data_IF_156864701669
#
_entry.id   IF_156864701669
#
_cell.length_a   1.000
_cell.length_b   1.000
_cell.length_c   1.000
_cell.angle_alpha   90.00
_cell.angle_beta   90.00
_cell.angle_gamma   90.00
#
_symmetry.space_group_name_H-M   'P 1'
#
loop_
_entity.id
_entity.type
_entity.pdbx_description
1 polymer ?
#
# COMPACT_ATOMS: atom_id res chain seq x y z
N UNK A 1 -2.50 24.38 16.96
CA UNK A 1 -3.51 23.61 16.38
C UNK A 1 -2.89 22.33 15.96
N UNK A 2 -3.16 21.12 15.76
CA UNK A 2 -2.30 20.13 15.60
C UNK A 2 -2.22 19.62 14.42
N UNK A 3 -1.03 18.84 14.24
CA UNK A 3 -0.44 18.42 13.07
C UNK A 3 -2.02 17.67 11.96
N UNK A 4 -2.81 16.89 12.50
CA UNK A 4 -3.98 16.73 12.09
C UNK A 4 -4.64 17.49 11.13
N UNK A 5 -4.95 18.80 11.75
CA UNK A 5 -5.37 19.69 11.26
C UNK A 5 -4.78 20.61 10.16
N UNK A 6 -3.58 20.74 10.99
CA UNK A 6 -2.29 21.39 9.88
C UNK A 6 -2.72 20.47 8.22
N UNK A 7 -2.65 18.79 8.41
CA UNK A 7 -2.99 18.31 7.47
C UNK A 7 -4.50 17.78 6.39
N UNK A 8 -5.31 18.07 7.34
CA UNK A 8 -6.57 18.66 6.77
C UNK A 8 -6.41 19.76 6.19
N UNK A 9 -6.47 21.40 6.41
CA UNK A 9 -6.29 22.04 5.70
C UNK A 9 -5.66 22.14 4.23
N UNK A 10 -4.25 20.99 4.46
CA UNK A 10 -3.42 20.87 3.00
C UNK A 10 -4.13 20.54 2.31
N UNK A 11 -5.43 19.27 2.12
CA UNK A 11 -5.65 18.27 1.71
C UNK A 11 -7.31 19.10 1.46
N UNK A 12 -7.72 19.88 2.15
CA UNK A 12 -9.00 20.86 1.42
C UNK A 12 -8.42 22.00 0.31
N UNK A 13 -7.14 22.55 0.59
CA UNK A 13 -6.92 23.64 0.09
C UNK A 13 -6.52 23.10 -1.49
N UNK A 14 -5.74 21.64 -1.56
CA UNK A 14 -5.50 20.42 -2.93
C UNK A 14 -6.90 19.97 -3.14
N UNK A 15 -8.05 19.75 -2.58
CA UNK A 15 -9.24 19.71 -3.22
C UNK A 15 -9.97 20.94 -3.88
N UNK A 16 -9.49 22.17 -3.81
CA UNK A 16 -10.58 23.30 -4.33
C UNK A 16 -9.55 23.73 -5.83
N UNK A 17 -8.32 23.37 -5.22
CA UNK A 17 -6.75 23.64 -6.34
C UNK A 17 -6.41 22.49 -6.57
N UNK A 18 -6.06 21.66 -7.35
CA UNK A 18 -4.96 20.81 -7.74
C UNK A 18 -3.45 20.69 -7.48
N UNK A 19 -2.98 20.92 -6.58
CA UNK A 19 -1.42 20.88 -5.93
C UNK A 19 -0.63 19.83 -6.28
N UNK A 20 0.05 19.80 -7.91
CA UNK A 20 0.78 19.04 -7.83
C UNK A 20 2.25 18.60 -7.87
N UNK A 21 2.88 19.75 -6.52
CA UNK A 21 3.84 19.58 -6.02
C UNK A 21 3.39 18.73 -4.45
N UNK A 22 2.41 18.16 -3.97
CA UNK A 22 2.30 17.77 -2.71
C UNK A 22 2.22 16.57 -3.17
N UNK A 23 2.14 15.68 -3.53
CA UNK A 23 3.09 14.44 -3.84
C UNK A 23 3.77 14.25 -5.55
N UNK A 24 4.50 13.38 -5.35
CA UNK A 24 5.63 12.91 -6.88
C UNK A 24 4.44 12.02 -7.46
N UNK A 25 3.78 12.20 -8.14
CA UNK A 25 2.60 11.55 -9.49
C UNK A 25 3.71 10.25 -9.58
N UNK A 26 3.97 9.33 -8.98
CA UNK A 26 3.99 8.40 -10.39
C UNK A 26 2.68 8.16 -10.54
N UNK A 27 2.73 8.36 -12.26
CA UNK A 27 1.50 7.16 -12.31
C UNK A 27 1.75 5.67 -12.65
N UNK A 28 1.16 5.14 -11.65
CA UNK A 28 0.95 3.17 -12.03
C UNK A 28 0.10 3.04 -12.92
N UNK A 29 -0.66 3.51 -13.93
CA UNK A 29 -1.62 3.44 -14.91
C UNK A 29 -1.31 2.00 -15.32
N UNK A 30 -2.62 1.40 -14.83
CA UNK A 30 -2.71 -0.39 -15.21
C UNK A 30 -3.54 0.15 -16.60
N UNK A 31 -3.43 0.27 -17.85
CA UNK A 31 -4.07 0.81 -18.92
C UNK A 31 -5.11 -0.68 -19.07
N UNK A 32 -6.30 -0.86 -18.41
CA UNK A 32 -7.04 -1.34 -18.39
C UNK A 32 -8.15 -1.03 -19.71
N UNK A 33 -8.38 -2.28 -20.31
CA UNK A 33 -9.06 -2.34 -21.51
C UNK A 33 -10.56 -1.40 -21.25
N UNK A 34 -10.95 -0.64 -22.02
CA UNK A 34 -11.62 0.36 -21.61
C UNK A 34 -12.03 0.97 -20.79
N UNK A 35 -11.06 1.35 -20.07
CA UNK A 35 -10.89 2.60 -19.00
C UNK A 35 -10.40 3.85 -19.24
N UNK A 36 -10.91 4.48 -19.12
CA UNK A 36 -10.87 6.02 -18.85
C UNK A 36 -10.51 7.33 -17.95
N UNK A 37 -9.35 7.14 -17.83
CA UNK A 37 -9.34 8.04 -16.32
C UNK A 37 -9.41 9.47 -16.41
N UNK A 38 -10.31 10.52 -15.91
CA UNK A 38 -10.40 11.94 -16.47
C UNK A 38 -9.22 12.42 -15.97
N UNK A 39 -8.89 13.63 -16.86
CA UNK A 39 -7.76 14.11 -16.74
C UNK A 39 -7.58 14.88 -15.31
N UNK A 40 -8.31 15.47 -14.51
CA UNK A 40 -8.60 15.76 -13.46
C UNK A 40 -8.40 15.14 -11.72
N UNK A 41 -8.32 13.49 -12.52
CA UNK A 41 -8.69 12.41 -11.26
C UNK A 41 -6.82 12.24 -11.16
N UNK A 42 -5.98 12.29 -12.19
CA UNK A 42 -4.61 12.31 -12.43
C UNK A 42 -4.09 13.09 -11.54
N UNK A 43 -4.42 14.76 -11.96
CA UNK A 43 -3.89 15.97 -11.59
C UNK A 43 -4.18 15.98 -10.17
N UNK A 44 -5.35 14.88 -9.48
CA UNK A 44 -5.68 15.43 -7.95
C UNK A 44 -4.87 13.42 -7.61
N UNK A 45 -4.12 13.08 -8.14
CA UNK A 45 -3.40 11.73 -7.57
C UNK A 45 -2.35 11.88 -6.94
N UNK A 46 -2.38 11.89 -5.71
CA UNK A 46 -1.40 12.07 -4.46
C UNK A 46 -1.26 11.00 -3.78
N UNK A 47 -0.93 9.64 -3.90
CA UNK A 47 -0.53 8.60 -4.50
C UNK A 47 1.40 8.72 -4.49
N UNK A 48 1.86 7.54 -4.04
CA UNK A 48 3.25 7.50 -4.29
C UNK A 48 3.35 6.26 -5.02
N UNK A 49 2.55 5.18 -5.23
CA UNK A 49 2.47 4.00 -5.98
C UNK A 49 1.20 3.76 -6.53
N UNK A 50 1.04 2.50 -6.22
CA UNK A 50 -0.26 2.23 -6.38
C UNK A 50 -0.95 0.87 -5.57
N UNK A 51 -1.85 0.68 -5.47
CA UNK A 51 -2.89 -0.06 -4.40
C UNK A 51 -3.53 -0.90 -5.03
N UNK A 52 -3.91 -0.83 -6.83
CA UNK A 52 -4.82 -1.61 -7.41
C UNK A 52 -3.96 -3.17 -8.28
N UNK A 53 -4.31 -4.00 -7.57
CA UNK A 53 -3.46 -4.78 -8.09
C UNK A 53 -4.53 -6.53 -8.68
N UNK A 54 -4.58 -6.54 -9.59
CA UNK A 54 -5.71 -7.32 -10.20
C UNK A 54 -5.75 -8.58 -9.38
N UNK A 55 -4.30 -9.02 -9.39
CA UNK A 55 -4.62 -10.49 -8.81
C UNK A 55 -5.60 -10.30 -7.30
N UNK A 56 -5.46 -9.32 -6.75
CA UNK A 56 -5.95 -9.11 -5.44
C UNK A 56 -7.68 -8.96 -5.86
N UNK A 57 -8.38 -8.97 -6.66
CA UNK A 57 -9.09 -7.96 -7.40
C UNK A 57 -10.11 -8.95 -8.05
N UNK A 58 -9.99 -10.13 -7.52
CA UNK A 58 -10.98 -11.38 -8.22
C UNK A 58 -12.22 -11.54 -7.65
N UNK A 59 -13.60 -12.15 -8.07
CA UNK A 59 -14.70 -12.23 -7.97
C UNK A 59 -15.71 -11.05 -7.75
N UNK A 60 -15.25 -10.08 -8.34
CA UNK A 60 -15.84 -8.70 -8.03
C UNK A 60 -16.51 -7.95 -6.01
N UNK A 61 -14.51 -7.84 -5.57
CA UNK A 61 -14.68 -7.94 -4.22
C UNK A 61 -15.11 -6.51 -3.75
N UNK A 62 -15.57 -6.31 -2.29
CA UNK A 62 -16.20 -5.80 -1.73
C UNK A 62 -14.56 -4.67 -1.28
N UNK A 63 -14.61 -3.15 -1.95
CA UNK A 63 -12.97 -2.79 -1.59
C UNK A 63 -13.55 -1.59 -0.63
N UNK A 64 -12.77 -1.30 0.72
CA UNK A 64 -12.29 -0.27 0.93
C UNK A 64 -11.27 1.00 0.66
N UNK A 65 -11.44 2.16 0.35
CA UNK A 65 -10.01 3.02 0.09
C UNK A 65 -10.23 4.21 1.09
N UNK A 66 -8.94 4.24 1.69
CA UNK A 66 -9.30 5.36 2.87
C UNK A 66 -8.37 6.67 2.07
N UNK A 67 -8.59 7.88 2.60
CA UNK A 67 -7.64 9.12 1.69
C UNK A 67 -8.17 9.32 -0.05
N UNK A 68 -9.76 9.74 0.22
CA UNK A 68 -10.13 9.09 -1.81
C UNK A 68 -9.45 10.04 -2.31
N UNK A 69 -8.89 11.17 -2.56
CA UNK A 69 -8.18 12.31 -3.48
C UNK A 69 -8.85 12.38 -3.97
N UNK A 70 -8.69 12.53 -5.47
CA UNK A 70 -9.80 13.15 -6.87
C UNK A 70 -10.29 11.59 -7.35
N UNK A 71 -10.01 10.47 -6.39
CA UNK A 71 -11.32 9.49 -6.63
C UNK A 71 -10.27 8.35 -7.97
N UNK A 72 -8.88 8.31 -8.17
CA UNK A 72 -8.67 7.61 -9.33
C UNK A 72 -8.10 6.25 -8.95
N UNK A 73 -8.13 6.05 -7.78
CA UNK A 73 -7.82 4.49 -7.27
C UNK A 73 -9.08 3.82 -7.22
N UNK A 74 -10.19 4.75 -6.82
CA UNK A 74 -11.62 4.35 -6.51
C UNK A 74 -12.00 3.80 -8.12
N UNK A 75 -12.28 5.07 -8.91
CA UNK A 75 -12.55 4.11 -10.40
C UNK A 75 -11.88 3.24 -10.93
N UNK A 76 -10.46 2.70 -10.24
CA UNK A 76 -9.74 1.40 -10.91
C UNK A 76 -10.41 0.79 -10.10
N UNK A 77 -10.77 0.27 -8.82
CA UNK A 77 -11.26 -0.50 -8.33
C UNK A 77 -12.85 -0.48 -8.56
N UNK A 78 -13.10 0.02 -8.90
CA UNK A 78 -15.15 -0.05 -9.75
C UNK A 78 -14.60 -0.96 -10.64
N UNK A 79 -13.62 -0.37 -11.63
CA UNK A 79 -13.58 -1.57 -12.71
C UNK A 79 -13.66 -2.66 -12.44
N UNK A 80 -13.21 -3.24 -11.27
CA UNK A 80 -13.27 -5.08 -10.81
C UNK A 80 -14.76 -5.16 -10.41
N UNK A 81 -14.63 -4.50 -8.85
CA UNK A 81 -15.78 -4.99 -8.25
C UNK A 81 -17.27 -5.11 -8.97
N UNK A 82 -17.68 -3.43 -10.24
CA UNK A 82 -18.99 -4.22 -11.32
C UNK A 82 -20.04 -3.52 -10.49
N UNK A 83 -19.91 -3.25 -9.31
CA UNK A 83 -21.19 -3.41 -8.27
C UNK A 83 -21.61 -2.32 -7.42
N UNK A 84 -22.88 -2.33 -7.89
CA UNK A 84 -23.38 -1.05 -6.20
C UNK A 84 -22.75 -1.13 -5.22
N UNK A 85 -22.41 0.13 -4.61
CA UNK A 85 -21.49 -0.05 -3.41
C UNK A 85 -20.66 -1.11 -2.95
N UNK A 86 -19.74 -1.52 -4.12
CA UNK A 86 -18.55 -2.42 -4.28
C UNK A 86 -17.63 -2.05 -3.66
N UNK A 87 -17.27 -0.43 -3.94
CA UNK A 87 -16.32 0.15 -3.36
C UNK A 87 -16.84 1.39 -2.22
N UNK A 88 -15.91 1.17 -1.27
CA UNK A 88 -16.09 2.25 -0.09
C UNK A 88 -14.97 3.49 0.32
N UNK A 89 -15.54 4.97 -0.60
CA UNK A 89 -14.17 5.40 0.28
C UNK A 89 -14.75 5.74 0.63
N UNK A 90 -13.32 6.42 2.09
CA UNK A 90 -13.67 7.39 3.39
C UNK A 90 -12.55 8.45 3.36
N UNK A 91 -13.31 9.59 3.79
CA UNK A 91 -12.23 10.42 4.03
C UNK A 91 -12.52 11.64 4.93
N UNK A 92 -11.97 12.43 5.56
CA UNK A 92 -12.27 12.64 7.06
C UNK A 92 -12.14 14.47 6.39
N UNK A 93 -12.16 14.98 4.80
CA UNK A 93 -12.34 16.20 4.32
C UNK A 93 -13.26 15.77 3.23
N UNK A 94 -14.23 16.82 3.51
CA UNK A 94 -15.94 17.18 2.93
C UNK A 94 -15.64 17.56 1.37
N UNK A 95 -14.63 18.90 0.94
CA UNK A 95 -14.12 18.95 0.03
C UNK A 95 -13.16 18.11 -0.93
N UNK A 96 -12.42 17.38 -0.29
CA UNK A 96 -12.23 16.11 -1.02
C UNK A 96 -13.47 14.69 -1.55
N UNK A 97 -14.28 14.71 -0.36
CA UNK A 97 -15.43 13.88 -0.76
C UNK A 97 -16.34 14.41 -2.25
N UNK A 98 -16.22 15.57 -1.78
CA UNK A 98 -17.62 16.65 -3.08
C UNK A 98 -16.28 16.82 -3.90
N UNK A 99 -15.35 17.06 -4.33
CA UNK A 99 -14.28 16.97 -5.44
C UNK A 99 -14.61 15.55 -6.33
N UNK A 100 -14.07 14.04 -5.30
CA UNK A 100 -14.22 13.11 -6.14
C UNK A 100 -15.77 13.11 -6.28
N UNK A 101 -16.88 13.30 -5.85
CA UNK A 101 -18.27 13.10 -6.64
C UNK A 101 -17.99 13.74 -7.81
N UNK A 102 -17.86 15.25 -7.99
CA UNK A 102 -17.60 15.73 -8.95
C UNK A 102 -17.16 15.17 -10.48
N UNK A 103 -15.92 14.22 -9.99
CA UNK A 103 -14.87 13.71 -11.13
C UNK A 103 -15.55 12.38 -11.88
N UNK A 104 -16.45 11.91 -10.52
CA UNK A 104 -17.33 10.54 -11.11
C UNK A 104 -17.97 10.51 -12.09
N UNK A 105 -18.96 11.98 -11.67
CA UNK A 105 -19.66 12.34 -13.03
C UNK A 105 -19.37 12.59 -14.55
N UNK A 106 -17.57 12.95 -14.63
CA UNK A 106 -16.67 13.25 -15.87
C UNK A 106 -16.70 11.38 -16.09
N UNK A 107 -16.05 10.68 -14.95
CA UNK A 107 -15.85 9.34 -15.52
C UNK A 107 -16.97 8.29 -15.42
N UNK A 108 -17.91 8.51 -15.24
CA UNK A 108 -19.59 8.12 -15.97
C UNK A 108 -19.98 8.49 -17.31
N UNK A 109 -19.25 9.78 -17.68
CA UNK A 109 -19.73 10.05 -19.11
C UNK A 109 -18.57 9.74 -20.43
N UNK A 110 -17.30 9.34 -19.86
CA UNK A 110 -16.39 8.97 -20.46
C UNK A 110 -16.03 7.15 -20.73
N UNK A 111 -16.61 6.77 -19.60
CA UNK A 111 -16.83 5.15 -19.07
C UNK A 111 -18.28 4.41 -19.11
N UNK A 112 -19.05 3.89 -20.13
CA UNK A 112 -19.81 3.05 -20.42
C UNK A 112 -20.47 1.98 -19.30
N UNK A 113 -19.53 1.90 -18.70
CA UNK A 113 -19.53 0.67 -17.89
C UNK A 113 -19.92 1.08 -16.50
N UNK A 114 -19.14 2.28 -16.21
CA UNK A 114 -18.96 2.72 -14.96
C UNK A 114 -20.40 3.59 -14.93
N UNK A 115 -21.01 3.36 -13.26
CA UNK A 115 -21.81 4.19 -12.34
C UNK A 115 -21.11 5.10 -11.38
N UNK A 116 -21.77 5.94 -10.84
CA UNK A 116 -21.31 7.05 -9.49
C UNK A 116 -21.48 5.74 -8.92
N UNK A 117 -22.70 5.44 -8.89
CA UNK A 117 -23.47 4.10 -7.68
C UNK A 117 -22.40 3.10 -6.86
N UNK A 118 -21.27 2.63 -8.16
CA UNK A 118 -20.13 1.69 -7.32
C UNK A 118 -19.70 2.06 -6.17
N UNK A 119 -19.43 3.14 -6.28
CA UNK A 119 -18.47 3.84 -5.28
C UNK A 119 -19.36 4.80 -4.16
N UNK A 120 -19.41 4.33 -2.87
CA UNK A 120 -20.04 4.66 -1.47
C UNK A 120 -19.06 5.79 -0.81
N UNK A 121 -19.20 7.25 -1.29
CA UNK A 121 -18.06 7.70 -0.11
C UNK A 121 -19.00 7.92 1.56
N UNK A 122 -18.24 8.20 2.11
CA UNK A 122 -18.46 7.90 3.11
C UNK A 122 -17.73 9.36 3.85
N UNK A 123 -18.31 10.20 4.93
CA UNK A 123 -17.10 11.09 5.96
C UNK A 123 -16.74 10.35 7.16
N UNK A 124 -15.61 9.90 6.96
CA UNK A 124 -15.04 9.13 8.51
C UNK A 124 -13.64 9.60 8.55
N UNK A 125 -13.07 9.23 9.92
CA UNK A 125 -11.61 9.21 9.88
C UNK A 125 -11.16 7.57 9.99
N UNK A 126 -10.09 7.57 9.65
CA UNK A 126 -8.86 6.15 9.13
C UNK A 126 -9.26 5.84 10.71
N UNK A 127 -9.01 6.42 11.50
CA UNK A 127 -8.81 5.91 13.49
C UNK A 127 -10.39 5.62 13.37
N UNK A 128 -11.00 5.50 12.93
CA UNK A 128 -12.45 4.75 13.06
C UNK A 128 -13.56 5.04 11.92
N UNK A 129 -13.22 4.00 11.52
CA UNK A 129 -13.49 3.28 9.68
C UNK A 129 -15.06 3.66 10.24
N UNK A 130 -15.91 4.44 9.76
CA UNK A 130 -17.26 4.08 9.50
C UNK A 130 -17.55 2.80 8.62
N UNK A 131 -17.11 1.33 8.68
CA UNK A 131 -17.28 0.67 7.96
C UNK A 131 -17.24 -0.87 9.00
N UNK A 132 -18.30 -1.80 8.83
CA UNK A 132 -18.46 -3.18 9.40
C UNK A 132 -17.19 -3.80 9.53
N UNK A 133 -17.28 -4.93 10.52
CA UNK A 133 -16.01 -5.60 10.78
C UNK A 133 -16.41 -6.91 9.88
N UNK A 134 -15.15 -7.40 9.43
CA UNK A 134 -15.21 -8.57 8.83
C UNK A 134 -16.05 -8.47 7.44
N UNK A 135 -16.04 -7.07 6.69
CA UNK A 135 -17.53 -6.85 5.91
C UNK A 135 -16.63 -6.58 4.17
N UNK A 136 -15.07 -6.47 4.51
CA UNK A 136 -14.11 -5.99 3.28
C UNK A 136 -13.35 -7.16 2.69
N UNK A 137 -13.01 -7.80 1.38
CA UNK A 137 -12.39 -8.15 0.70
C UNK A 137 -11.02 -7.35 0.43
N UNK A 138 -10.86 -6.28 0.25
CA UNK A 138 -9.44 -5.49 -0.05
C UNK A 138 -9.49 -4.37 0.75
N UNK A 139 -9.12 -4.23 1.88
CA UNK A 139 -8.80 -2.76 2.21
C UNK A 139 -7.61 -1.97 1.90
N UNK A 140 -7.30 -0.57 1.09
CA UNK A 140 -6.64 0.28 0.36
C UNK A 140 -5.96 1.94 1.37
N UNK A 141 -4.96 2.03 1.19
CA UNK A 141 -4.61 3.16 0.95
C UNK A 141 -3.31 3.65 0.51
N UNK A 142 -3.26 4.64 -0.07
CA UNK A 142 -1.98 5.75 -0.84
C UNK A 142 -1.46 6.78 -0.09
N UNK A 143 -0.59 6.85 0.38
CA UNK A 143 0.58 7.79 0.96
C UNK A 143 -0.15 8.84 2.36
N UNK A 144 -1.14 7.66 3.37
CA UNK A 144 -1.89 8.02 4.04
C UNK A 144 -0.96 7.44 5.56
N UNK A 145 -0.66 6.59 5.56
CA UNK A 145 -0.03 5.80 6.42
C UNK A 145 1.21 6.94 7.92
N UNK A 146 1.67 7.20 6.54
CA UNK A 146 3.38 8.32 6.84
C UNK A 146 2.52 9.50 7.45
N UNK A 147 1.15 10.10 7.56
CA UNK A 147 0.52 11.46 8.68
C UNK A 147 0.27 11.07 10.14
N UNK A 148 0.49 9.92 10.17
CA UNK A 148 0.25 9.85 11.60
C UNK A 148 1.01 9.28 12.44
N UNK A 149 1.15 9.60 13.56
CA UNK A 149 2.25 9.17 14.65
C UNK A 149 2.03 7.75 15.29
N UNK A 150 2.93 7.35 16.08
CA UNK A 150 2.86 5.51 16.42
C UNK A 150 1.97 5.37 16.88
N UNK A 151 0.98 6.09 18.01
CA UNK A 151 -0.01 5.97 18.40
C UNK A 151 -1.35 5.64 17.43
N UNK A 152 -1.44 6.60 16.60
CA UNK A 152 -2.27 7.29 15.76
C UNK A 152 -2.28 5.81 14.56
N UNK A 153 -1.13 5.93 14.10
CA UNK A 153 -0.63 4.69 13.02
C UNK A 153 -1.12 3.47 13.37
N UNK A 154 -0.87 2.95 14.71
CA UNK A 154 -1.10 1.76 15.19
C UNK A 154 -2.93 1.78 15.09
N UNK A 155 -3.36 2.43 15.25
CA UNK A 155 -4.94 2.24 15.64
C UNK A 155 -5.51 2.36 14.08
N UNK A 156 -4.73 3.28 13.17
CA UNK A 156 -5.50 3.00 11.81
C UNK A 156 -5.32 1.78 11.32
N UNK A 157 -4.05 1.53 11.65
CA UNK A 157 -3.79 -0.52 10.89
C UNK A 157 -4.80 -1.19 11.59
N UNK A 158 -4.88 -0.90 12.68
CA UNK A 158 -6.16 -1.78 13.83
C UNK A 158 -7.23 -1.98 13.15
N UNK A 159 -7.67 -0.69 13.00
CA UNK A 159 -9.32 -0.14 11.89
C UNK A 159 -9.37 -1.10 10.61
N UNK A 160 -8.36 -1.17 10.00
CA UNK A 160 -7.86 -1.73 8.62
C UNK A 160 -8.27 -3.27 8.50
N UNK A 161 -7.53 -4.08 9.80
CA UNK A 161 -7.63 -5.45 10.29
C UNK A 161 -9.11 -5.61 10.08
N UNK A 162 -9.53 -4.87 11.66
CA UNK A 162 -10.74 -5.03 12.15
C UNK A 162 -11.63 -5.13 10.38
N UNK A 163 -12.27 -4.18 9.40
CA UNK A 163 -12.93 -4.19 8.98
C UNK A 163 -12.50 -5.40 7.99
N UNK A 164 -11.42 -5.49 7.79
CA UNK A 164 -11.12 -7.14 6.57
C UNK A 164 -11.65 -8.48 7.23
N UNK A 165 -12.27 -8.62 6.54
CA UNK A 165 -13.09 -10.81 6.18
C UNK A 165 -11.56 -11.51 6.54
N UNK A 166 -12.03 -12.61 7.45
CA UNK A 166 -10.51 -13.43 7.51
C UNK A 166 -10.16 -13.98 5.83
N UNK A 167 -8.84 -13.85 5.50
CA UNK A 167 -8.24 -13.77 4.48
C UNK A 167 -8.22 -12.75 3.25
N UNK A 168 -9.23 -11.45 3.72
CA UNK A 168 -9.32 -10.24 3.11
C UNK A 168 -7.34 -9.65 3.36
N UNK A 169 -7.04 -8.22 2.36
CA UNK A 169 -6.02 -8.50 2.92
C UNK A 169 -5.72 -6.30 2.40
N UNK A 170 -5.43 -6.40 3.01
CA UNK A 170 -5.17 -4.53 3.44
C UNK A 170 -3.78 -4.60 2.16
N UNK A 171 -3.68 -3.45 1.03
CA UNK A 171 -3.14 -3.01 0.05
C UNK A 171 -2.49 -1.72 0.44
N UNK A 172 -1.24 -1.27 0.33
CA UNK A 172 -0.93 0.01 0.46
C UNK A 172 0.35 0.09 -0.21
N UNK A 173 0.65 1.73 -0.24
CA UNK A 173 1.50 2.11 -0.65
C UNK A 173 2.12 4.16 0.14
N UNK A 174 3.15 3.32 0.56
CA UNK A 174 3.52 4.78 1.20
C UNK A 174 5.19 4.51 1.17
N UNK A 175 5.53 6.03 1.36
CA UNK A 175 7.29 6.38 1.53
C UNK A 175 7.74 5.70 2.52
N UNK A 176 8.45 5.31 2.35
CA UNK A 176 9.86 4.46 3.36
C UNK A 176 11.17 5.50 3.53
N UNK A 177 11.96 5.45 4.20
CA UNK A 177 13.13 6.09 5.19
C UNK A 177 14.22 4.80 5.71
N UNK A 178 14.70 4.56 4.90
CA UNK A 178 16.04 3.48 6.15
C UNK A 178 17.03 4.34 6.77
N UNK A 179 17.04 5.79 6.57
CA UNK A 179 18.19 6.81 7.02
C UNK A 179 17.19 7.55 8.20
N UNK A 180 17.96 7.36 9.64
CA UNK A 180 17.20 8.55 10.62
C UNK A 180 16.86 10.20 10.15
N UNK A 181 15.79 10.56 10.31
CA UNK A 181 15.54 11.86 10.25
C UNK A 181 15.57 12.75 11.15
N UNK A 182 16.49 13.97 11.35
CA UNK A 182 16.53 14.92 12.40
C UNK A 182 15.11 15.22 13.03
N UNK A 183 15.05 15.89 14.33
CA UNK A 183 13.92 16.16 15.03
C UNK A 183 13.34 17.62 14.28
N UNK A 184 13.92 17.84 13.60
CA UNK A 184 13.36 19.35 12.79
C UNK A 184 12.36 19.11 11.29
N UNK A 185 12.87 17.96 10.91
CA UNK A 185 12.60 17.36 10.04
C UNK A 185 11.04 16.57 10.40
N UNK A 186 11.18 15.56 11.51
CA UNK A 186 10.76 14.81 12.47
C UNK A 186 9.27 15.12 12.60
N UNK A 187 9.08 17.11 13.07
CA UNK A 187 8.31 17.64 13.58
C UNK A 187 7.76 18.72 12.77
N UNK A 188 7.96 18.60 11.41
CA UNK A 188 7.98 19.73 10.35
C UNK A 188 6.31 18.89 9.88
N UNK A 189 5.07 19.81 10.41
CA UNK A 189 4.06 19.16 10.05
C UNK A 189 3.70 19.30 8.79
N UNK A 190 4.10 20.36 7.84
CA UNK A 190 4.19 20.30 5.98
C UNK A 190 4.72 19.15 6.01
N UNK A 191 5.34 18.91 5.88
CA UNK A 191 6.54 17.80 5.33
C UNK A 191 5.88 16.61 5.88
N UNK A 192 5.31 16.28 6.82
CA UNK A 192 4.07 15.40 7.59
C UNK A 192 3.20 14.90 6.10
N UNK A 193 1.94 16.47 6.67
CA UNK A 193 1.20 16.08 5.55
C UNK A 193 1.57 16.08 4.18
N UNK A 194 2.69 16.20 3.65
CA UNK A 194 3.30 15.24 2.48
C UNK A 194 3.91 14.06 2.51
N UNK A 195 3.24 12.90 3.55
CA UNK A 195 4.14 11.61 3.88
C UNK A 195 5.27 11.56 4.01
N UNK A 196 5.75 12.52 4.33
CA UNK A 196 7.69 12.48 4.39
C UNK A 196 8.37 12.00 5.52
N UNK A 197 7.97 13.17 6.62
CA UNK A 197 8.11 13.44 7.74
C UNK A 197 7.94 12.31 8.56
N UNK A 198 6.78 11.44 8.14
CA UNK A 198 6.18 10.44 8.98
C UNK A 198 7.12 9.19 8.53
N UNK A 199 7.78 9.08 7.33
CA UNK A 199 7.96 7.66 6.59
C UNK A 199 9.00 6.93 7.68
N UNK A 200 8.95 5.77 8.02
CA UNK A 200 9.63 4.43 8.59
C UNK A 200 10.50 3.41 7.40
N UNK A 201 11.02 3.08 8.59
CA UNK A 201 12.02 1.60 8.02
C UNK A 201 10.90 0.85 7.49
N UNK A 202 11.28 -0.29 6.45
CA UNK A 202 10.43 -1.25 6.24
C UNK A 202 10.44 -2.16 7.10
N UNK A 203 11.30 -2.40 7.71
CA UNK A 203 11.14 -3.45 9.08
C UNK A 203 10.10 -2.62 9.95
N UNK A 204 10.04 -1.23 10.46
CA UNK A 204 9.31 -0.47 11.29
C UNK A 204 7.39 -0.92 10.74
N UNK A 205 7.42 -0.82 9.36
CA UNK A 205 6.01 -0.91 8.52
C UNK A 205 5.82 -2.70 8.85
N UNK A 206 6.63 -3.30 8.42
CA UNK A 206 6.33 -4.99 8.76
C UNK A 206 5.74 -5.39 9.99
N UNK A 207 6.44 -4.86 11.40
CA UNK A 207 6.33 -4.78 12.79
C UNK A 207 5.61 -4.27 12.89
N UNK A 208 4.81 -3.03 12.41
CA UNK A 208 3.55 -2.47 12.01
C UNK A 208 2.58 -3.45 12.26
N UNK A 209 2.14 -3.91 11.42
CA UNK A 209 1.87 -5.04 10.53
C UNK A 209 1.21 -6.12 11.10
N UNK A 210 2.73 -6.95 11.46
CA UNK A 210 2.26 -8.03 12.05
C UNK A 210 1.72 -8.21 13.52
N UNK A 211 2.37 -6.71 14.31
CA UNK A 211 1.54 -6.37 15.53
C UNK A 211 0.32 -6.17 15.81
N UNK A 212 0.03 -5.77 14.67
CA UNK A 212 -2.05 -5.86 14.20
C UNK A 212 -2.79 -7.24 13.88
N UNK A 213 -1.53 -8.29 13.98
CA UNK A 213 -2.40 -9.78 13.41
C UNK A 213 -2.35 -10.38 12.32
N UNK A 214 -1.32 -9.31 11.37
CA UNK A 214 -1.28 -10.16 9.69
C UNK A 214 -0.60 -11.09 9.83
N UNK A 215 -0.69 -12.14 9.32
CA UNK A 215 0.05 -13.63 9.28
C UNK A 215 0.67 -13.45 8.16
N UNK A 216 0.55 -12.84 6.59
CA UNK A 216 1.25 -12.82 5.56
C UNK A 216 1.61 -11.56 5.18
N UNK A 217 2.53 -10.80 4.88
CA UNK A 217 2.98 -10.03 4.24
C UNK A 217 4.02 -10.17 3.08
N UNK A 218 3.30 -9.53 1.97
CA UNK A 218 4.03 -9.48 0.87
C UNK A 218 4.83 -7.92 0.67
N UNK A 219 5.90 -7.53 0.38
CA UNK A 219 6.44 -6.66 -0.30
C UNK A 219 6.51 -6.98 -1.76
N UNK A 220 5.98 -6.06 -2.38
CA UNK A 220 5.63 -6.22 -3.87
C UNK A 220 6.69 -5.27 -4.73
N UNK A 221 6.73 -4.33 -4.20
CA UNK A 221 7.75 -2.93 -4.90
C UNK A 221 8.37 -2.24 -4.15
N UNK A 222 9.49 -1.78 -4.31
CA UNK A 222 10.63 -0.72 -3.67
C UNK A 222 11.08 -0.01 -4.85
N UNK A 223 10.78 1.71 -4.46
CA UNK A 223 11.59 2.28 -6.02
C UNK A 223 11.79 3.78 -5.57
N UNK A 224 12.58 4.20 -5.66
CA UNK A 224 12.98 5.51 -5.19
C UNK A 224 11.93 6.13 -5.51
N UNK A 225 11.51 7.46 -4.59
CA UNK A 225 9.89 8.43 -4.94
C UNK A 225 10.81 9.76 -3.95
N UNK A 226 11.47 10.40 -3.46
CA UNK A 226 12.13 11.87 -3.03
C UNK A 226 13.22 11.76 -2.11
N UNK A 227 13.80 13.02 -2.87
CA UNK A 227 15.39 13.12 -2.47
C UNK A 227 15.19 14.39 -1.43
N UNK A 228 15.31 14.03 -0.20
CA UNK A 228 15.48 15.71 0.30
C UNK A 228 17.21 16.12 0.62
N UNK A 229 17.16 17.23 -0.17
CA UNK A 229 18.29 17.39 -0.40
C UNK A 229 18.49 18.65 0.44
N UNK A 230 20.01 18.80 1.87
CA UNK A 230 20.47 20.13 2.30
C UNK A 230 20.08 21.33 1.70
N UNK A 231 20.32 21.22 0.33
CA UNK A 231 20.17 22.68 -0.09
C UNK A 231 18.71 23.60 0.24
N UNK A 232 17.47 22.67 0.64
CA UNK A 232 16.19 23.17 0.85
C UNK A 232 15.35 22.52 1.60
N UNK A 233 15.84 21.37 2.43
CA UNK A 233 15.27 21.21 3.52
C UNK A 233 16.50 20.96 5.21
N UNK A 234 16.08 21.18 5.98
CA UNK A 234 16.84 21.23 7.33
C UNK A 234 17.58 19.61 7.26
N UNK A 235 18.41 19.34 6.84
CA UNK A 235 19.23 18.28 6.78
C UNK A 235 21.03 18.29 6.83
N UNK A 236 21.73 17.67 6.97
CA UNK A 236 23.15 17.79 6.77
C UNK A 236 23.56 17.06 5.79
N UNK A 237 22.83 16.01 5.25
CA UNK A 237 23.42 14.63 3.75
C UNK A 237 21.96 14.84 3.61
N UNK A 238 21.98 13.82 2.19
CA UNK A 238 20.81 13.90 1.27
C UNK A 238 20.22 12.46 2.04
N UNK A 239 18.78 12.88 1.85
CA UNK A 239 17.84 11.64 2.81
C UNK A 239 17.04 11.26 1.39
N UNK A 240 17.18 9.81 0.85
CA UNK A 240 16.72 8.92 0.18
C UNK A 240 15.23 8.53 0.65
N UNK A 241 14.40 8.72 0.06
CA UNK A 241 13.00 8.58 0.57
C UNK A 241 12.15 7.64 -0.39
N UNK A 242 12.43 6.49 -0.17
CA UNK A 242 11.25 5.26 -1.35
C UNK A 242 9.84 4.93 -1.41
N UNK A 243 9.61 4.62 -2.38
CA UNK A 243 7.67 4.01 -1.92
C UNK A 243 8.08 2.91 -1.95
N UNK A 244 7.48 2.25 -1.11
CA UNK A 244 6.70 1.28 -1.19
C UNK A 244 5.61 0.52 -1.45
N UNK A 245 5.50 -0.88 -2.22
CA UNK A 245 4.12 -1.38 -2.11
C UNK A 245 3.89 -2.58 -1.30
N UNK A 246 2.79 -2.81 -0.55
CA UNK A 246 2.77 -3.82 0.55
C UNK A 246 1.59 -4.30 0.24
N UNK A 247 1.21 -5.52 0.63
CA UNK A 247 0.00 -6.53 0.91
C UNK A 247 -0.05 -7.21 2.35
N UNK A 248 -0.58 -6.98 3.00
CA UNK A 248 -0.64 -8.09 4.62
C UNK A 248 -2.23 -8.22 4.33
N UNK A 249 -2.07 -9.72 4.40
CA UNK A 249 -3.09 -10.70 4.30
C UNK A 249 -3.45 -11.03 6.27
N UNK A 250 -4.55 -10.99 5.74
CA UNK A 250 -5.71 -11.16 7.69
C UNK A 250 -5.85 -12.74 7.86
N UNK A 251 -4.30 -13.99 7.06
CA UNK A 251 -4.41 -15.04 7.42
C UNK A 251 -3.88 -14.99 9.25
N UNK A 252 -4.45 -16.54 9.69
CA UNK A 252 -3.89 -16.95 11.01
C UNK A 252 -2.36 -16.60 11.05
N UNK A 253 -2.07 -16.11 12.29
CA UNK A 253 -0.91 -15.70 12.28
C UNK A 253 -0.22 -17.14 12.77
N UNK A 254 0.89 -18.23 12.34
CA UNK A 254 1.35 -19.48 11.98
C UNK A 254 1.90 -19.18 13.37
N UNK A 255 2.37 -20.69 13.76
CA UNK A 255 2.85 -20.94 15.63
C UNK A 255 4.77 -20.59 15.37
N UNK A 256 4.97 -20.26 14.09
CA UNK A 256 7.21 -19.52 14.36
C UNK A 256 6.79 -18.75 13.33
N UNK A 257 5.68 -17.66 13.65
CA UNK A 257 5.46 -16.45 13.51
C UNK A 257 5.77 -16.08 11.77
N UNK A 258 4.99 -14.24 10.74
CA UNK A 258 4.57 -14.50 10.05
C UNK A 258 5.16 -15.08 8.87
N UNK A 259 4.66 -15.18 7.81
CA UNK A 259 5.06 -15.29 6.43
C UNK A 259 5.19 -13.96 5.59
N UNK A 260 6.47 -13.59 5.90
CA UNK A 260 6.89 -12.57 5.10
C UNK A 260 7.43 -12.88 3.90
N UNK A 261 7.14 -12.36 2.55
CA UNK A 261 7.55 -12.28 1.62
C UNK A 261 8.65 -11.37 1.13
N UNK A 262 9.92 -11.56 0.44
CA UNK A 262 9.91 -10.22 0.03
C UNK A 262 11.04 -10.79 -1.37
N UNK A 263 10.35 -11.75 -2.11
CA UNK A 263 10.28 -11.76 -3.66
C UNK A 263 11.37 -13.21 -3.45
N UNK A 264 11.64 -13.70 -2.77
CA UNK A 264 12.32 -14.97 -2.41
C UNK A 264 11.93 -16.35 -3.17
N UNK A 265 12.70 -17.07 -3.99
CA UNK A 265 12.19 -18.01 -4.21
C UNK A 265 13.33 -19.51 -4.04
N UNK A 266 12.28 -20.60 -3.54
CA UNK A 266 13.08 -22.20 -3.97
C UNK A 266 12.74 -22.51 -4.92
N UNK A 267 14.39 -23.17 -5.51
CA UNK A 267 14.38 -24.22 -6.81
C UNK A 267 15.22 -25.01 -6.19
N UNK A 268 14.63 -26.51 -6.86
CA UNK A 268 14.92 -27.85 -6.57
C UNK A 268 15.43 -28.42 -7.53
N UNK A 269 16.96 -29.10 -7.59
CA UNK A 269 17.68 -29.62 -8.89
C UNK A 269 17.72 -30.85 -8.79
N UNK A 270 17.01 -31.46 -7.64
CA UNK A 270 17.55 -33.09 -7.13
C UNK A 270 17.19 -33.85 -8.52
N UNK A 271 17.45 -35.12 -8.20
CA UNK A 271 17.18 -36.40 -8.91
C UNK A 271 15.42 -36.62 -8.50
N UNK A 272 14.94 -36.63 -7.39
CA UNK A 272 13.41 -36.72 -7.58
C UNK A 272 12.95 -35.39 -8.02
N UNK A 273 11.52 -36.38 -8.40
CA UNK A 273 10.65 -35.21 -9.25
C UNK A 273 10.18 -33.77 -8.13
N UNK A 274 10.31 -34.01 -7.47
CA UNK A 274 9.83 -33.01 -6.15
C UNK A 274 10.94 -32.99 -4.65
N UNK A 275 10.90 -32.04 -3.93
CA UNK A 275 11.18 -32.17 -2.82
C UNK A 275 10.40 -31.73 -1.87
N UNK A 276 9.67 -32.88 -0.69
CA UNK A 276 8.70 -32.34 0.36
C UNK A 276 9.23 -31.70 1.24
N UNK A 277 9.41 -30.54 1.87
CA UNK A 277 10.18 -30.26 3.31
C UNK A 277 9.26 -30.79 4.68
N UNK A 278 8.17 -31.22 4.27
CA UNK A 278 7.54 -31.94 5.74
C UNK A 278 6.66 -30.64 6.30
N UNK A 279 6.67 -29.49 5.95
CA UNK A 279 5.92 -28.17 6.34
C UNK A 279 5.13 -27.55 5.77
N UNK A 280 4.60 -28.72 4.53
CA UNK A 280 3.49 -28.24 3.43
C UNK A 280 4.33 -27.48 2.20
N UNK A 281 5.88 -27.22 1.90
CA UNK A 281 6.23 -26.81 0.37
C UNK A 281 6.55 -28.07 -0.06
N UNK A 282 6.52 -28.00 -1.18
CA UNK A 282 6.73 -29.34 -2.38
C UNK A 282 7.44 -28.42 -3.25
N UNK A 283 8.43 -28.54 -3.32
CA UNK A 283 9.72 -27.98 -4.97
C UNK A 283 9.81 -29.26 -5.72
N UNK A 284 8.82 -28.40 -6.76
CA UNK A 284 8.74 -29.57 -8.50
C UNK A 284 10.02 -28.92 -8.89
N UNK A 285 10.61 -30.55 -9.07
CA UNK A 285 12.37 -30.24 -9.57
C UNK A 285 12.26 -28.93 -11.08
N UNK A 286 13.03 -28.40 -11.25
CA UNK A 286 13.53 -27.40 -12.08
C UNK A 286 11.89 -26.37 -11.61
N UNK A 287 11.39 -25.97 -11.29
CA UNK A 287 10.70 -25.28 -10.85
C UNK A 287 10.75 -23.74 -9.30
N UNK A 288 10.65 -22.76 -10.04
CA UNK A 288 10.68 -21.77 -8.83
C UNK A 288 9.25 -21.57 -7.99
N UNK A 289 9.30 -22.07 -6.35
CA UNK A 289 8.41 -21.46 -5.86
C UNK A 289 8.36 -20.19 -4.98
N UNK A 290 7.69 -19.42 -5.01
CA UNK A 290 8.05 -18.44 -4.01
C UNK A 290 7.61 -19.09 -2.69
N UNK A 291 9.01 -18.48 -1.98
CA UNK A 291 9.21 -19.12 -0.35
C UNK A 291 9.08 -17.40 0.81
N UNK A 292 8.62 -17.86 1.53
CA UNK A 292 8.94 -16.12 2.52
C UNK A 292 10.22 -16.46 3.27
N UNK A 293 10.32 -15.57 3.68
CA UNK A 293 11.63 -15.60 4.30
C UNK A 293 12.32 -17.10 5.20
N UNK A 294 11.15 -16.96 6.11
CA UNK A 294 11.66 -17.82 6.99
C UNK A 294 11.91 -19.46 6.64
N UNK A 295 10.49 -19.51 5.80
CA UNK A 295 11.01 -21.22 4.49
C UNK A 295 12.33 -21.04 4.20
N UNK A 296 12.18 -20.02 3.42
CA UNK A 296 14.28 -19.84 2.69
C UNK A 296 15.10 -19.64 3.82
N UNK A 297 15.29 -19.88 4.92
CA UNK A 297 15.95 -19.59 6.17
C UNK A 297 16.28 -21.29 6.67
N UNK A 298 15.08 -21.68 6.43
CA UNK A 298 14.87 -22.93 6.88
C UNK A 298 15.36 -23.84 5.66
N UNK A 299 14.91 -23.79 4.53
CA UNK A 299 16.00 -24.41 3.52
C UNK A 299 17.13 -24.56 3.10
N UNK A 300 17.88 -23.30 3.34
CA UNK A 300 18.64 -22.75 3.27
C UNK A 300 19.89 -23.76 4.46
N UNK A 301 19.22 -23.63 5.61
CA UNK A 301 19.61 -24.41 6.87
C UNK A 301 20.04 -26.13 6.28
N UNK A 302 19.07 -26.61 5.71
CA UNK A 302 19.04 -27.85 5.01
C UNK A 302 21.14 -28.37 4.95
N UNK A 303 21.41 -27.17 4.10
CA UNK A 303 22.71 -27.53 3.84
C UNK A 303 22.78 -28.36 2.27
N UNK A 304 21.55 -28.07 1.82
CA UNK A 304 21.83 -28.82 0.32
C UNK A 304 21.95 -28.20 -0.79
N UNK A 305 23.19 -28.84 -2.00
CA UNK A 305 23.67 -28.24 -2.96
C UNK A 305 22.18 -28.47 -4.09
N UNK A 306 21.80 -29.35 -3.79
CA UNK A 306 20.35 -29.12 -4.56
C UNK A 306 19.36 -28.60 -5.45
N UNK A 307 19.04 -27.67 -3.53
CA UNK A 307 18.46 -26.56 -3.41
C UNK A 307 18.96 -25.50 -3.58
N UNK A 308 18.32 -24.09 -4.77
CA UNK A 308 18.96 -22.75 -4.72
C UNK A 308 17.42 -21.91 -4.00
N UNK A 309 18.14 -20.98 -3.32
CA UNK A 309 17.15 -20.32 -2.68
C UNK A 309 17.85 -18.54 -3.08
N UNK A 310 16.70 -18.01 -4.08
CA UNK A 310 16.90 -16.52 -4.47
C UNK A 310 17.38 -15.88 -3.53
N UNK A 311 18.21 -14.38 -4.02
CA UNK A 311 18.35 -13.24 -2.98
C UNK A 311 16.74 -12.45 -2.93
N UNK A 312 16.29 -11.79 -1.82
CA UNK A 312 15.30 -10.67 -2.00
C UNK A 312 15.47 -9.79 -3.13
N UNK A 313 14.38 -9.66 -3.93
CA UNK A 313 13.83 -8.88 -5.26
C UNK A 313 13.57 -7.78 -4.35
N UNK A 314 13.04 -7.52 -3.35
CA UNK A 314 12.30 -6.21 -2.99
C UNK A 314 13.25 -5.51 -1.84
N UNK A 315 14.50 -6.43 -1.42
CA UNK A 315 15.20 -5.48 -0.22
C UNK A 315 16.97 -5.50 -1.66
N UNK A 316 17.19 -4.12 -1.69
CA UNK A 316 17.98 -3.21 -2.32
C UNK A 316 18.83 -2.52 -1.38
N UNK A 317 20.31 -3.41 -1.56
CA UNK A 317 20.58 -2.94 0.17
C UNK A 317 21.80 -1.58 -0.66
N UNK A 318 21.49 -1.14 -1.62
CA UNK A 318 21.69 0.10 -1.80
C UNK A 318 22.95 -0.22 -2.57
N UNK A 319 23.59 -0.99 -2.99
CA UNK A 319 24.61 -1.53 -4.57
C UNK A 319 24.20 -0.72 -5.57
N UNK A 320 24.73 0.20 -5.78
CA UNK A 320 24.53 1.85 -7.01
C UNK A 320 23.97 0.80 -7.99
N UNK A 321 23.09 2.14 -8.51
CA UNK A 321 22.30 1.87 -9.57
C UNK A 321 23.86 2.14 -10.36
N UNK A 322 23.48 1.71 -11.63
CA UNK A 322 25.04 1.22 -12.81
C UNK A 322 24.90 2.50 -13.26
#
# INVERSE_FOLDING_TARGET
MSYLETTKNVYRDAALTPDVGLCCTTNPIWELPGLKIPKIMQEMNYGCGSTVNARDLTNNPRVLYVGVGGGMELLQFAYFSRQKSGVVGVDVVDEMLEASRKNFIEAEAQNSWFKSEFVDLKKGDALNLPVEDNSIDVAAQNCLFNIFKTEELKKAIDEMYRVLKPHGRLVMSDPTCEQEMNETLRNDERLRALCLSGSLPIKDYVKALTDAGFGTIEIRARKPYRILDPKHYPTDELIYIESIEVAAIKDPMPEDGPCIFTGKAAIYYGEADHFDDKKGHVLVKNQPLAVCDKTAGALAALGRDDIFISESTFHYDGGGCC
#
